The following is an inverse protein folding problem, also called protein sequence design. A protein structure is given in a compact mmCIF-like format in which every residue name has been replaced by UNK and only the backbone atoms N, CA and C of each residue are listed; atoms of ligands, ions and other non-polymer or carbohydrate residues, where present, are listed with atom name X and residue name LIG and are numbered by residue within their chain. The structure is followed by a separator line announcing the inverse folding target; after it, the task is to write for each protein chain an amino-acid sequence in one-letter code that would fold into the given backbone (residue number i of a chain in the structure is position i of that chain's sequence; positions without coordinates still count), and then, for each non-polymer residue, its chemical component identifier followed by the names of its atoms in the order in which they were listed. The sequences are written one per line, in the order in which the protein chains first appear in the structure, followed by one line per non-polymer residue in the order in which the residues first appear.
data_IF_593224320970
#
_entry.id   IF_593224320970
#
_cell.length_a   1.000
_cell.length_b   1.000
_cell.length_c   1.000
_cell.angle_alpha   90.00
_cell.angle_beta   90.00
_cell.angle_gamma   90.00
#
_symmetry.space_group_name_H-M   'P 1'
#
loop_
_entity.id
_entity.type
_entity.pdbx_description
1 polymer ?
#
# COMPACT_ATOMS: atom_id res chain seq x y z
N UNK A 1 -0.51 3.05 22.55
CA UNK A 1 0.28 4.12 21.93
C UNK A 1 -1.35 4.84 21.20
N UNK A 2 -1.09 5.95 21.64
CA UNK A 2 -2.68 6.73 21.03
C UNK A 2 -2.44 6.91 19.24
N UNK A 3 -1.55 6.98 18.23
CA UNK A 3 -1.52 6.84 17.00
C UNK A 3 -0.87 5.40 16.62
N UNK A 4 -1.57 4.27 15.96
CA UNK A 4 -1.24 3.43 15.17
C UNK A 4 -1.30 3.42 13.77
N UNK A 5 0.16 3.11 13.22
CA UNK A 5 0.06 3.88 11.65
C UNK A 5 0.53 2.61 10.60
N UNK A 6 0.29 1.42 10.22
CA UNK A 6 0.29 0.42 9.58
C UNK A 6 0.44 0.46 8.10
N UNK A 7 1.69 0.82 7.91
CA UNK A 7 2.46 0.72 6.23
C UNK A 7 2.49 -0.54 5.57
N UNK A 8 1.89 -0.79 4.57
CA UNK A 8 2.08 -2.33 3.94
C UNK A 8 2.32 -1.55 2.64
N UNK A 9 3.56 -2.54 2.11
CA UNK A 9 3.80 -2.84 0.86
C UNK A 9 4.27 -3.95 0.03
N UNK A 10 3.87 -3.97 -1.03
CA UNK A 10 4.81 -5.35 -1.77
C UNK A 10 6.62 -4.71 -1.80
N UNK A 11 6.95 -6.05 -2.45
CA UNK A 11 8.35 -5.50 -2.41
C UNK A 11 9.34 -4.95 -1.27
N UNK A 12 9.11 -5.06 -0.57
CA UNK A 12 10.02 -4.73 1.03
C UNK A 12 11.05 -5.71 1.33
N UNK A 13 12.04 -6.05 0.34
CA UNK A 13 12.77 -7.38 0.69
C UNK A 13 13.51 -6.48 0.55
N UNK A 14 15.09 -7.51 1.54
CA UNK A 14 16.57 -6.71 1.85
C UNK A 14 17.17 -6.60 0.31
N UNK A 15 17.04 -7.07 -0.94
CA UNK A 15 17.39 -6.59 -2.59
C UNK A 15 17.19 -5.84 -2.65
N UNK A 16 15.56 -5.47 -2.95
CA UNK A 16 14.80 -4.50 -3.22
C UNK A 16 14.93 -2.73 -1.96
N UNK A 17 15.49 -3.25 -0.99
CA UNK A 17 15.74 -2.28 -0.16
C UNK A 17 16.89 -1.43 0.01
N UNK A 18 18.02 -2.70 0.14
CA UNK A 18 19.35 -2.25 -0.76
C UNK A 18 19.20 -1.56 -2.04
N UNK A 19 18.97 -1.59 -2.96
CA UNK A 19 18.51 -0.97 -4.61
C UNK A 19 18.50 0.02 -4.48
N UNK A 20 17.28 0.36 -3.53
CA UNK A 20 16.16 1.61 -3.48
C UNK A 20 16.97 2.45 -2.66
N UNK A 21 17.69 2.35 -1.83
CA UNK A 21 18.59 3.41 -0.96
C UNK A 21 20.00 3.22 -1.79
N UNK A 22 20.41 2.76 -2.41
CA UNK A 22 21.67 2.87 -3.56
C UNK A 22 21.49 3.96 -4.43
N UNK A 23 20.28 3.37 -4.97
CA UNK A 23 19.20 4.35 -6.38
C UNK A 23 18.94 5.91 -5.42
N UNK A 24 18.55 6.03 -4.60
CA UNK A 24 17.88 7.30 -3.67
C UNK A 24 19.03 7.98 -3.46
N UNK A 25 20.59 7.28 -2.26
CA UNK A 25 21.41 8.41 -2.07
C UNK A 25 22.81 7.85 -2.29
N UNK A 26 23.19 6.47 -2.60
CA UNK A 26 24.11 5.68 -2.61
C UNK A 26 24.26 5.19 -1.36
N UNK A 27 25.29 4.17 -1.33
CA UNK A 27 25.43 3.25 -0.17
C UNK A 27 25.54 3.82 0.88
N UNK A 28 25.93 4.81 1.57
CA UNK A 28 25.91 5.04 2.61
C UNK A 28 24.76 6.00 2.82
N UNK A 29 23.74 6.15 2.06
CA UNK A 29 22.64 6.45 2.32
C UNK A 29 21.78 5.53 3.57
N UNK A 30 21.07 5.97 4.85
CA UNK A 30 19.84 5.35 5.48
C UNK A 30 18.40 6.02 5.20
N UNK A 31 17.61 5.22 4.86
CA UNK A 31 15.90 5.61 4.73
C UNK A 31 15.37 5.65 6.29
N UNK A 32 14.30 6.43 6.46
CA UNK A 32 14.12 6.36 7.46
C UNK A 32 13.66 5.22 8.28
N UNK A 33 12.83 4.26 8.11
CA UNK A 33 12.61 2.93 7.97
C UNK A 33 13.44 2.17 8.58
N UNK A 34 14.67 2.67 8.11
CA UNK A 34 16.01 1.88 8.16
C UNK A 34 16.50 2.06 9.64
N UNK A 35 15.64 3.23 10.44
CA UNK A 35 15.88 3.72 11.67
C UNK A 35 15.01 3.44 12.79
N UNK A 36 14.76 2.43 12.36
CA UNK A 36 13.58 1.93 13.58
C UNK A 36 14.13 1.09 14.19
N UNK A 37 14.29 1.22 15.85
CA UNK A 37 14.25 0.01 16.91
C UNK A 37 14.19 -1.44 16.83
N UNK A 38 13.45 -1.35 15.94
CA UNK A 38 13.08 -2.75 16.25
C UNK A 38 12.46 -3.06 14.77
N UNK A 39 12.84 -5.20 14.39
CA UNK A 39 13.08 -5.29 13.01
C UNK A 39 12.65 -7.05 13.36
N UNK A 40 11.99 -7.85 12.61
CA UNK A 40 11.17 -8.98 12.71
C UNK A 40 11.25 -9.17 11.18
N UNK A 41 11.40 -10.79 11.01
CA UNK A 41 11.47 -11.53 9.61
C UNK A 41 9.64 -11.37 10.05
N UNK A 42 8.84 -11.80 8.78
CA UNK A 42 7.53 -12.17 8.72
C UNK A 42 7.38 -13.42 7.59
N UNK A 43 7.00 -14.60 8.05
CA UNK A 43 6.24 -15.33 6.84
C UNK A 43 5.25 -15.25 6.16
N UNK A 44 5.24 -15.04 4.95
CA UNK A 44 4.35 -14.43 3.55
C UNK A 44 3.29 -15.82 3.17
N UNK A 45 3.68 -16.95 3.89
CA UNK A 45 2.74 -17.88 2.82
C UNK A 45 1.21 -18.03 3.28
N UNK A 46 0.35 -18.32 2.46
CA UNK A 46 -1.13 -18.20 2.43
C UNK A 46 -1.05 -19.95 3.04
N UNK A 47 -3.17 -19.73 3.34
CA UNK A 47 -3.14 -21.01 4.10
C UNK A 47 -2.51 -22.11 3.57
N UNK A 48 -2.80 -22.64 2.28
CA UNK A 48 -2.48 -23.41 1.09
C UNK A 48 -1.26 -23.47 0.26
N UNK A 49 -0.56 -22.05 0.16
CA UNK A 49 -0.19 -22.40 -1.00
C UNK A 49 1.56 -21.66 -0.46
N UNK A 50 2.34 -22.26 -0.64
CA UNK A 50 3.67 -21.92 -0.22
C UNK A 50 4.29 -19.91 -0.31
N UNK A 51 3.51 -19.53 -1.35
CA UNK A 51 3.38 -18.07 -1.67
C UNK A 51 1.91 -17.79 -1.90
N UNK A 52 1.68 -16.45 -1.17
CA UNK A 52 0.80 -15.70 -0.91
C UNK A 52 0.09 -14.32 -1.95
N UNK A 53 -0.69 -14.44 -2.43
CA UNK A 53 -0.91 -13.55 -3.51
C UNK A 53 -1.75 -12.01 -2.29
N UNK A 54 -1.80 -11.19 -3.30
CA UNK A 54 -2.01 -9.68 -2.65
C UNK A 54 -2.89 -9.87 -1.55
N UNK A 55 -4.00 -10.18 -1.99
CA UNK A 55 -5.24 -10.36 -1.48
C UNK A 55 -5.17 -11.10 0.02
N UNK A 56 -4.02 -12.34 -0.07
CA UNK A 56 -4.47 -13.63 1.40
C UNK A 56 -3.27 -12.85 2.05
N UNK A 57 -2.29 -12.01 1.47
CA UNK A 57 -1.44 -11.31 2.18
C UNK A 57 -1.55 -10.03 3.32
N UNK A 58 -2.44 -9.33 2.24
CA UNK A 58 -3.64 -8.64 3.56
C UNK A 58 -4.38 -8.56 4.05
N UNK A 59 -5.25 -9.62 3.88
CA UNK A 59 -6.32 -10.38 4.46
C UNK A 59 -5.98 -11.30 5.71
N UNK A 60 -4.38 -11.87 5.64
CA UNK A 60 -3.36 -12.32 6.80
C UNK A 60 -3.17 -11.46 8.06
N UNK A 61 -2.71 -9.73 7.29
CA UNK A 61 -2.74 -8.72 7.96
C UNK A 61 -3.70 -8.20 8.78
N UNK A 62 -5.06 -8.01 8.47
CA UNK A 62 -6.18 -7.20 8.52
C UNK A 62 -6.59 -8.50 9.53
N UNK A 63 -6.47 -9.53 9.74
CA UNK A 63 -7.66 -10.29 10.48
C UNK A 63 -6.54 -11.38 11.58
N UNK A 64 -5.40 -11.69 11.08
CA UNK A 64 -4.41 -12.05 11.85
C UNK A 64 -4.66 -14.01 11.63
N UNK A 65 -5.43 -14.38 10.33
CA UNK A 65 -5.52 -15.56 9.76
C UNK A 65 -5.08 -15.39 8.64
N UNK A 66 -4.23 -16.48 7.58
CA UNK A 66 -3.95 -16.57 6.25
C UNK A 66 -5.33 -17.15 5.75
N UNK A 67 -6.06 -16.65 4.91
CA UNK A 67 -6.71 -17.29 4.06
C UNK A 67 -6.36 -17.60 2.81
N UNK A 68 -6.86 -18.09 2.02
CA UNK A 68 -6.43 -18.93 0.96
C UNK A 68 -6.08 -17.65 -0.32
N UNK A 69 -5.56 -17.94 -0.99
CA UNK A 69 -4.94 -17.09 -2.42
C UNK A 69 -6.25 -16.67 -3.01
N UNK A 70 -6.47 -15.75 -3.55
CA UNK A 70 -7.71 -15.20 -4.57
C UNK A 70 -8.90 -14.89 -3.79
N UNK A 71 -8.68 -14.56 -2.26
CA UNK A 71 -9.77 -14.75 -1.35
C UNK A 71 -9.81 -13.32 -0.89
N UNK A 72 -10.62 -12.58 -0.52
CA UNK A 72 -10.47 -11.36 0.46
C UNK A 72 -11.26 -11.99 1.92
N UNK A 73 -10.39 -12.24 2.76
CA UNK A 73 -11.10 -12.40 4.52
C UNK A 73 -11.94 -13.57 4.07
N UNK A 74 -12.08 -14.78 3.30
CA UNK A 74 -13.34 -16.12 3.37
C UNK A 74 -12.21 -16.62 4.45
N UNK A 75 -12.74 -16.98 5.69
CA UNK A 75 -12.39 -18.02 6.32
C UNK A 75 -13.24 -19.09 6.46
N UNK A 76 -12.37 -20.46 6.61
CA UNK A 76 -12.81 -21.69 6.80
C UNK A 76 -14.16 -21.76 8.08
N UNK A 77 -14.90 -20.56 8.69
CA UNK A 77 -15.17 -20.52 9.82
C UNK A 77 -16.67 -19.88 9.37
N UNK A 78 -17.08 -20.32 10.06
CA UNK A 78 -18.91 -19.93 9.83
C UNK A 78 -19.07 -18.64 10.88
N UNK A 79 -17.93 -17.65 11.68
CA UNK A 79 -17.90 -16.27 12.27
C UNK A 79 -16.88 -16.14 11.61
N UNK A 80 -16.98 -14.71 11.17
CA UNK A 80 -15.95 -14.06 10.28
C UNK A 80 -15.34 -13.53 11.34
N UNK A 81 -14.18 -13.03 11.08
CA UNK A 81 -12.79 -12.40 11.82
C UNK A 81 -13.17 -11.00 11.97
N UNK A 82 -13.00 -10.42 12.95
CA UNK A 82 -12.97 -8.89 12.87
C UNK A 82 -11.70 -8.81 12.23
N UNK A 83 -11.21 -7.46 11.69
CA UNK A 83 -10.36 -6.35 11.53
C UNK A 83 -9.75 -5.93 12.14
N UNK A 84 -8.58 -5.10 12.11
CA UNK A 84 -7.76 -4.85 12.77
C UNK A 84 -8.44 -3.04 12.71
N UNK A 85 -9.28 -2.88 11.59
CA UNK A 85 -10.17 -1.37 11.75
C UNK A 85 -11.59 -1.21 12.54
N UNK A 86 -12.10 -2.73 12.37
CA UNK A 86 -13.36 -3.39 12.50
C UNK A 86 -12.93 -3.25 14.69
N UNK A 87 -11.72 -3.40 15.03
CA UNK A 87 -11.50 -3.50 16.32
C UNK A 87 -11.08 -2.39 16.83
N UNK A 88 -10.30 -1.41 16.15
CA UNK A 88 -9.71 0.11 16.43
C UNK A 88 -11.21 0.82 16.61
N UNK A 89 -12.05 0.45 15.57
CA UNK A 89 -13.72 1.27 15.50
C UNK A 89 -14.48 1.04 16.79
N UNK A 90 -14.39 -0.55 16.99
CA UNK A 90 -14.96 -0.88 18.33
C UNK A 90 -14.48 -0.05 19.69
N UNK A 91 -13.03 -0.04 19.76
CA UNK A 91 -12.46 0.20 20.85
C UNK A 91 -12.54 1.58 21.01
N UNK A 92 -13.32 2.52 20.16
CA UNK A 92 -13.72 4.12 19.82
C UNK A 92 -12.37 5.11 19.44
N UNK A 93 -11.19 4.39 18.91
CA UNK A 93 -10.74 5.31 17.57
C UNK A 93 -11.30 5.32 16.78
N UNK A 94 -10.50 6.33 15.92
CA UNK A 94 -10.53 6.69 14.62
C UNK A 94 -10.03 6.21 13.51
N UNK A 95 -10.39 6.01 12.27
CA UNK A 95 -9.90 5.16 11.20
C UNK A 95 -9.05 5.52 10.02
N UNK A 96 -8.90 4.95 9.46
CA UNK A 96 -8.51 4.92 8.61
C UNK A 96 -7.69 4.80 7.30
N UNK A 97 -7.64 4.37 5.77
CA UNK A 97 -6.90 3.70 5.03
C UNK A 97 -6.61 5.26 3.90
N UNK A 98 -5.36 4.95 3.62
CA UNK A 98 -4.86 5.18 2.61
C UNK A 98 -4.18 4.72 1.24
N UNK A 99 -4.08 4.74 0.34
CA UNK A 99 -3.51 3.88 -0.62
C UNK A 99 -3.15 4.80 -2.14
N UNK A 100 -2.26 4.29 -2.43
CA UNK A 100 -1.40 5.06 -3.80
C UNK A 100 -1.96 4.05 -5.16
N UNK A 101 -2.29 3.04 -4.36
CA UNK A 101 -3.45 2.35 -5.64
C UNK A 101 -5.16 2.67 -5.66
N UNK A 102 -6.14 1.72 -6.01
CA UNK A 102 -7.23 2.17 -5.79
C UNK A 102 -7.73 1.78 -4.66
N UNK A 103 -8.76 2.27 -4.10
CA UNK A 103 -9.32 2.04 -2.78
C UNK A 103 -10.23 0.64 -2.74
N UNK A 104 -10.31 0.06 -3.77
CA UNK A 104 -10.95 -1.35 -4.04
C UNK A 104 -10.30 -1.97 -4.50
N UNK A 105 -8.66 -2.21 -4.57
CA UNK A 105 -7.42 -2.69 -4.95
C UNK A 105 -7.37 -4.32 -3.29
N UNK A 106 -6.88 -4.98 -3.88
CA UNK A 106 -7.14 -6.49 -2.78
C UNK A 106 -6.33 -5.59 -1.16
N UNK A 107 -5.47 -5.06 -0.97
CA UNK A 107 -4.67 -4.66 -0.28
C UNK A 107 -5.56 -3.76 1.32
N UNK A 108 -5.89 -2.39 0.07
CA UNK A 108 -7.26 -1.52 1.17
C UNK A 108 -8.38 -2.26 2.08
N UNK A 109 -8.67 -3.07 0.38
CA UNK A 109 -10.04 -3.74 0.63
C UNK A 109 -10.84 -4.79 1.63
N UNK A 110 -9.23 -5.37 1.68
CA UNK A 110 -8.77 -6.56 3.13
C UNK A 110 -9.09 -5.92 4.18
N UNK A 111 -9.27 -4.82 4.50
CA UNK A 111 -9.54 -4.09 5.90
C UNK A 111 -11.37 -4.24 6.30
N UNK A 112 -12.34 -4.15 4.69
CA UNK A 112 -13.37 -3.85 4.96
C UNK A 112 -14.38 -4.35 4.18
N UNK A 113 -13.97 -5.68 3.17
CA UNK A 113 -14.75 -6.25 2.68
C UNK A 113 -14.31 -7.81 2.54
N UNK A 114 -15.21 -8.54 1.93
CA UNK A 114 -15.08 -9.97 1.78
C UNK A 114 -15.18 -10.62 0.61
N UNK A 115 -15.04 -11.07 -0.53
CA UNK A 115 -15.21 -11.61 -1.70
C UNK A 115 -14.10 -13.20 -2.04
N UNK A 116 -14.67 -13.80 -2.41
CA UNK A 116 -14.20 -14.78 -3.12
C UNK A 116 -13.56 -14.57 -4.51
N UNK A 117 -13.81 -13.22 -5.12
CA UNK A 117 -13.14 -12.46 -5.88
C UNK A 117 -12.30 -11.33 -5.90
N UNK A 118 -11.47 -11.09 -5.82
CA UNK A 118 -10.44 -9.46 -5.39
C UNK A 118 -10.46 -8.97 -6.71
N UNK A 119 -11.03 -9.30 -7.79
CA UNK A 119 -10.93 -8.74 -8.53
C UNK A 119 -12.99 -7.38 -9.23
N UNK A 120 -13.71 -8.40 -8.42
CA UNK A 120 -15.07 -7.50 -8.27
C UNK A 120 -14.98 -6.35 -7.99
N UNK A 121 -14.54 -5.59 -8.02
CA UNK A 121 -14.53 -3.96 -7.76
C UNK A 121 -15.83 -3.59 -7.15
N UNK A 122 -16.60 -3.68 -8.19
CA UNK A 122 -18.00 -3.26 -8.00
C UNK A 122 -18.19 -3.57 -6.80
N UNK A 123 -18.62 -5.00 -6.52
CA UNK A 123 -19.23 -5.65 -5.10
C UNK A 123 -18.46 -4.99 -3.59
N UNK A 124 -17.19 -5.04 -4.24
CA UNK A 124 -16.00 -4.29 -3.22
C UNK A 124 -16.40 -2.93 -2.76
N UNK A 125 -16.35 -1.88 -3.71
CA UNK A 125 -16.36 -0.92 -3.69
C UNK A 125 -18.24 -0.58 -3.06
N UNK A 126 -19.29 -1.81 -3.41
CA UNK A 126 -20.51 -1.46 -2.65
C UNK A 126 -19.94 -1.72 -1.17
N UNK A 127 -19.41 -2.84 -0.23
CA UNK A 127 -19.07 -3.13 0.47
C UNK A 127 -18.78 -2.18 1.38
N UNK A 128 -17.97 -1.15 0.81
CA UNK A 128 -17.20 0.16 1.34
C UNK A 128 -18.55 0.93 1.38
N UNK A 129 -19.54 0.96 0.81
CA UNK A 129 -20.05 2.34 0.81
C UNK A 129 -21.37 1.66 1.87
N UNK A 130 -21.74 0.48 1.99
CA UNK A 130 -22.80 0.08 2.82
C UNK A 130 -22.33 -0.55 4.32
N UNK A 131 -21.42 -0.56 4.38
CA UNK A 131 -20.69 -0.88 5.91
C UNK A 131 -19.53 0.00 6.32
N UNK A 132 -19.72 0.99 5.61
CA UNK A 132 -18.63 2.25 5.95
C UNK A 132 -18.99 3.31 7.24
N UNK A 133 -17.99 3.05 8.58
CA UNK A 133 -17.87 4.32 9.70
C UNK A 133 -16.41 4.42 9.31
N UNK A 134 -15.81 4.50 8.28
CA UNK A 134 -14.50 4.60 8.07
C UNK A 134 -14.20 6.56 8.03
N UNK A 135 -13.44 7.19 8.85
CA UNK A 135 -13.38 8.69 8.95
C UNK A 135 -12.57 8.86 7.66
N UNK A 136 -11.14 8.85 7.73
CA UNK A 136 -10.65 8.80 6.31
C UNK A 136 -9.85 7.70 5.28
N UNK A 137 -10.72 7.86 3.84
CA UNK A 137 -10.67 6.95 2.54
C UNK A 137 -9.86 7.68 1.53
N UNK A 138 -8.33 7.75 1.24
CA UNK A 138 -7.66 8.54 0.90
C UNK A 138 -6.69 7.48 -0.37
N UNK A 139 -7.10 7.77 -1.78
CA UNK A 139 -6.41 6.86 -3.03
C UNK A 139 -7.01 7.20 -4.39
N UNK A 140 -7.32 6.21 -5.53
CA UNK A 140 -7.79 6.43 -6.60
C UNK A 140 -8.64 5.64 -6.51
N UNK A 141 -9.28 4.96 -7.90
CA UNK A 141 -10.04 4.20 -8.03
C UNK A 141 -11.73 4.79 -8.45
N UNK A 142 -11.61 5.99 -8.64
CA UNK A 142 -12.50 6.48 -8.81
C UNK A 142 -13.78 6.34 -9.97
N UNK A 143 -13.26 5.54 -11.00
CA UNK A 143 -14.08 4.50 -11.50
C UNK A 143 -14.94 3.45 -11.23
N UNK A 144 -14.48 2.81 -9.73
CA UNK A 144 -15.06 1.57 -9.63
C UNK A 144 -16.83 2.27 -8.37
N UNK A 145 -16.53 3.25 -8.39
CA UNK A 145 -17.76 4.16 -7.84
C UNK A 145 -18.56 5.26 -8.34
N UNK A 146 -18.24 5.33 -9.89
CA UNK A 146 -18.91 6.09 -10.64
C UNK A 146 -19.77 4.88 -11.68
N UNK A 147 -21.16 5.57 -12.20
CA UNK A 147 -21.77 4.37 -13.45
C UNK A 147 -21.01 4.76 -14.42
N UNK A 148 -21.05 4.08 -15.42
CA UNK A 148 -20.69 4.51 -17.08
C UNK A 148 -20.76 5.75 -17.62
N UNK A 149 -22.55 6.07 -17.46
CA UNK A 149 -22.82 7.28 -17.62
C UNK A 149 -21.75 8.32 -16.86
N UNK A 150 -21.01 8.47 -16.01
CA UNK A 150 -20.25 9.28 -15.26
C UNK A 150 -18.55 8.94 -15.75
N UNK A 151 -18.41 8.40 -16.76
CA UNK A 151 -16.98 7.43 -16.97
C UNK A 151 -16.53 6.69 -16.33
N UNK A 152 -17.43 6.28 -14.66
CA UNK A 152 -16.96 5.10 -14.48
C UNK A 152 -16.96 3.45 -14.89
N UNK A 153 -17.09 2.53 -14.21
CA UNK A 153 -17.61 1.47 -14.85
C UNK A 153 -18.25 0.41 -14.26
N UNK A 154 -19.14 0.92 -13.22
CA UNK A 154 -20.17 0.58 -12.66
C UNK A 154 -21.43 0.37 -13.80
N UNK A 155 -22.27 -0.97 -13.45
CA UNK A 155 -23.00 -1.23 -14.44
C UNK A 155 -24.38 -1.15 -14.18
N UNK A 156 -24.24 -0.72 -12.61
CA UNK A 156 -25.89 -1.06 -11.84
C UNK A 156 -26.22 0.24 -12.12
N UNK A 157 -25.60 1.32 -12.42
CA UNK A 157 -26.32 2.53 -12.33
C UNK A 157 -26.03 3.30 -11.27
N UNK A 158 -25.32 2.61 -10.10
CA UNK A 158 -24.96 3.58 -8.82
C UNK A 158 -24.00 4.69 -8.46
N UNK A 159 -24.11 5.62 -8.22
CA UNK A 159 -23.18 6.73 -8.17
C UNK A 159 -22.84 6.45 -6.34
N UNK A 160 -21.85 5.89 -6.29
CA UNK A 160 -21.40 5.36 -4.81
C UNK A 160 -20.83 7.01 -4.11
N UNK A 161 -20.10 7.56 -5.18
CA UNK A 161 -19.60 8.67 -4.32
C UNK A 161 -20.41 9.52 -3.73
N UNK A 162 -21.58 9.88 -4.94
CA UNK A 162 -23.24 10.47 -4.38
C UNK A 162 -23.71 10.15 -3.33
N UNK A 163 -23.56 8.37 -2.86
CA UNK A 163 -24.16 8.01 -1.80
C UNK A 163 -23.18 7.78 -0.56
N UNK A 164 -22.17 8.26 -0.77
CA UNK A 164 -20.95 8.43 0.63
C UNK A 164 -21.02 9.82 1.03
N UNK A 165 -21.44 10.88 -0.35
CA UNK A 165 -21.78 12.04 0.05
C UNK A 165 -23.11 12.49 1.19
N UNK A 166 -24.57 11.68 0.75
CA UNK A 166 -25.48 11.79 1.41
C UNK A 166 -25.19 11.37 3.00
N UNK A 167 -24.30 10.23 3.27
CA UNK A 167 -23.97 9.45 4.06
C UNK A 167 -23.12 10.79 5.51
N UNK A 168 -22.83 11.64 4.89
CA UNK A 168 -22.03 12.78 5.42
C UNK A 168 -20.45 12.85 5.32
N UNK A 169 -19.77 12.34 4.03
CA UNK A 169 -18.61 12.48 3.46
C UNK A 169 -18.47 13.56 2.84
N UNK A 170 -17.35 14.26 3.53
CA UNK A 170 -16.26 15.48 2.12
C UNK A 170 -15.90 14.33 0.97
N UNK A 171 -16.68 14.92 -0.02
CA UNK A 171 -16.11 13.86 -1.19
C UNK A 171 -14.78 15.00 -2.08
N UNK A 172 -13.61 14.44 -1.68
CA UNK A 172 -12.47 15.14 -2.74
C UNK A 172 -11.72 14.57 -3.57
N UNK A 173 -11.20 15.80 -4.62
CA UNK A 173 -10.80 15.02 -5.74
C UNK A 173 -9.18 15.71 -6.60
N UNK A 174 -8.73 16.22 -5.61
CA UNK A 174 -7.70 17.07 -6.13
C UNK A 174 -7.00 17.19 -4.49
N UNK A 175 -5.56 17.68 -5.05
CA UNK A 175 -5.03 17.89 -3.73
C UNK A 175 -5.31 19.43 -2.59
N UNK A 176 -5.91 20.25 -3.36
CA UNK A 176 -6.33 21.28 -2.81
C UNK A 176 -7.82 21.53 -2.09
N UNK A 177 -8.51 20.70 -2.57
CA UNK A 177 -9.39 20.15 -1.95
C UNK A 177 -9.48 19.13 -1.05
N UNK A 178 -8.53 18.39 -1.07
CA UNK A 178 -8.25 17.84 0.25
C UNK A 178 -7.44 18.64 1.31
N UNK A 179 -6.46 19.36 1.55
CA UNK A 179 -6.15 20.28 2.00
C UNK A 179 -7.17 21.68 2.51
N UNK A 180 -7.96 21.72 2.14
CA UNK A 180 -9.07 22.37 2.58
C UNK A 180 -9.66 21.42 3.17
N UNK A 181 -9.94 20.27 3.81
CA UNK A 181 -11.10 20.18 4.19
C UNK A 181 -10.70 20.31 5.96
N UNK A 182 -11.63 20.42 6.70
CA UNK A 182 -11.80 21.37 7.83
C UNK A 182 -11.63 20.11 9.01
N UNK A 183 -10.30 20.64 9.79
CA UNK A 183 -9.71 19.86 10.47
C UNK A 183 -10.39 20.20 12.18
N UNK A 184 -11.48 20.90 12.22
CA UNK A 184 -12.14 21.04 13.59
C UNK A 184 -13.42 20.15 13.97
N UNK A 185 -13.78 19.21 13.15
CA UNK A 185 -14.96 18.31 13.18
C UNK A 185 -14.46 16.74 12.89
N UNK A 186 -14.91 15.83 14.11
CA UNK A 186 -14.56 14.38 13.13
C UNK A 186 -14.70 14.31 11.93
N UNK A 187 -13.66 13.96 11.39
CA UNK A 187 -13.49 13.38 9.72
C UNK A 187 -14.52 12.61 9.18
N UNK A 188 -15.24 12.59 8.43
CA UNK A 188 -16.16 11.89 7.07
C UNK A 188 -15.63 12.35 5.85
N UNK A 189 -13.94 11.60 5.70
CA UNK A 189 -13.39 12.22 4.11
C UNK A 189 -13.79 11.62 2.98
N UNK A 190 -13.89 11.22 1.96
CA UNK A 190 -13.53 9.75 0.48
C UNK A 190 -12.91 11.31 0.21
N UNK A 191 -11.61 10.70 -0.68
CA UNK A 191 -10.77 11.03 -1.49
C UNK A 191 -10.75 10.25 -2.86
N UNK A 192 -10.80 10.43 -3.69
CA UNK A 192 -10.81 9.59 -5.12
C UNK A 192 -10.24 10.45 -5.83
N UNK A 193 -8.58 10.28 -5.76
CA UNK A 193 -7.82 11.48 -6.77
C UNK A 193 -7.52 11.12 -8.45
N UNK A 194 -7.35 9.85 -8.94
CA UNK A 194 -7.40 9.60 -10.62
C UNK A 194 -9.16 8.27 -10.71
N UNK A 195 -9.13 8.14 -11.74
CA UNK A 195 -10.33 6.96 -12.15
C UNK A 195 -9.82 5.68 -11.75
N UNK A 196 -8.55 5.38 -11.97
CA UNK A 196 -7.52 4.64 -11.68
C UNK A 196 -6.82 3.96 -10.12
N UNK A 197 -5.39 3.58 -10.51
CA UNK A 197 -4.55 4.13 -9.06
C UNK A 197 -4.49 5.16 -9.27
N UNK A 198 -3.27 5.57 -8.34
CA UNK A 198 -2.79 7.29 -8.51
C UNK A 198 -1.31 6.89 -9.80
N UNK A 199 -0.69 8.11 -9.78
CA UNK A 199 0.45 8.17 -10.76
C UNK A 199 1.79 7.28 -10.29
N UNK A 200 2.45 7.29 -10.50
CA UNK A 200 3.66 6.36 -10.04
C UNK A 200 4.66 7.83 -9.92
N UNK A 201 5.92 7.98 -8.58
CA UNK A 201 6.58 8.64 -7.99
C UNK A 201 6.90 9.31 -9.28
N UNK A 202 7.60 8.93 -10.30
CA UNK A 202 7.88 9.43 -11.72
C UNK A 202 7.06 10.36 -12.13
N UNK A 203 6.15 10.08 -12.30
CA UNK A 203 4.99 10.64 -12.97
C UNK A 203 4.26 11.80 -12.31
N UNK A 204 4.05 11.81 -10.85
CA UNK A 204 3.81 12.87 -10.27
C UNK A 204 3.51 14.68 -10.52
N UNK A 205 4.59 14.55 -10.98
CA UNK A 205 5.06 16.19 -11.63
C UNK A 205 4.40 16.56 -13.03
N UNK A 206 3.80 15.61 -13.38
CA UNK A 206 2.67 15.67 -14.28
C UNK A 206 1.42 16.14 -14.36
N UNK A 207 0.85 15.19 -12.96
CA UNK A 207 -0.16 15.60 -12.57
C UNK A 207 -0.10 16.35 -11.28
N UNK A 208 -0.14 17.59 -11.70
CA UNK A 208 0.13 18.75 -10.46
C UNK A 208 -1.08 18.89 -9.65
N UNK A 209 -1.97 18.03 -9.46
CA UNK A 209 -3.00 17.96 -8.60
C UNK A 209 -3.38 16.88 -7.59
N UNK A 210 -2.77 16.19 -7.91
CA UNK A 210 -2.82 14.75 -7.48
C UNK A 210 -2.26 14.63 -6.13
N UNK A 211 -2.27 14.37 -5.06
CA UNK A 211 -1.63 14.42 -3.87
C UNK A 211 -0.69 12.68 -4.05
N UNK A 212 0.90 12.84 -3.47
CA UNK A 212 1.65 12.23 -3.49
C UNK A 212 1.52 11.19 -2.15
N UNK A 213 1.74 9.92 -2.07
CA UNK A 213 1.66 9.23 -0.55
C UNK A 213 2.01 9.70 0.76
N UNK A 214 3.07 10.65 0.65
CA UNK A 214 3.52 11.16 1.90
C UNK A 214 2.46 12.48 1.80
N UNK A 215 1.64 13.11 1.05
CA UNK A 215 0.54 14.08 1.51
C UNK A 215 -0.58 13.48 1.70
N UNK A 216 -1.18 12.50 1.34
CA UNK A 216 -1.83 11.41 1.44
C UNK A 216 -1.96 11.43 3.01
N UNK A 217 -0.67 10.42 3.16
CA UNK A 217 -0.50 10.18 4.69
C UNK A 217 -0.57 11.53 6.07
N UNK A 218 0.12 12.51 5.43
CA UNK A 218 0.04 13.74 6.19
C UNK A 218 -0.97 13.93 6.39
N UNK A 219 -2.03 14.72 5.31
CA UNK A 219 -3.72 14.66 5.60
C UNK A 219 -4.63 13.77 6.34
N UNK A 220 -4.22 12.97 6.28
CA UNK A 220 -4.79 11.69 6.82
C UNK A 220 -4.54 11.67 8.47
N UNK A 221 -3.28 11.72 8.75
CA UNK A 221 -2.81 12.00 10.29
C UNK A 221 -3.59 13.70 10.77
N UNK A 222 -3.53 14.08 10.04
CA UNK A 222 -4.01 15.98 10.78
C UNK A 222 -5.69 15.91 10.59
N UNK A 223 -6.23 14.57 10.04
CA UNK A 223 -7.73 14.77 10.20
C UNK A 223 -7.87 13.46 11.22
N UNK A 224 -7.35 12.94 11.87
CA UNK A 224 -7.30 11.74 12.35
C UNK A 224 -6.82 12.06 13.82
N UNK A 225 -6.06 12.79 14.32
CA UNK A 225 -5.35 13.21 15.59
C UNK A 225 -6.28 13.84 16.26
N UNK A 226 -6.91 14.49 16.32
CA UNK A 226 -8.17 14.95 17.20
C UNK A 226 -9.29 14.09 18.05
N UNK A 227 -9.26 12.79 17.45
CA UNK A 227 -10.05 11.63 18.20
C UNK A 227 -9.69 11.14 19.79
N UNK A 228 -10.38 11.53 21.05
CA UNK A 228 -9.73 11.43 22.04
C UNK A 228 -9.22 10.02 22.52
N UNK A 229 -9.74 8.93 21.55
CA UNK A 229 -9.28 7.89 22.23
C UNK A 229 -8.13 7.11 20.92
N UNK A 230 -7.46 8.54 20.17
CA UNK A 230 -6.57 8.24 18.90
C UNK A 230 -7.05 7.39 17.91
N UNK A 231 -5.73 6.54 17.02
CA UNK A 231 -6.63 6.27 15.72
C UNK A 231 -5.48 5.42 15.08
N UNK A 232 -6.58 4.71 13.99
CA UNK A 232 -5.43 3.74 13.35
C UNK A 232 -5.62 3.75 11.98
N UNK A 233 -4.53 4.28 11.53
CA UNK A 233 -4.10 4.72 10.39
C UNK A 233 -3.46 3.33 9.22
N UNK A 234 -4.07 2.84 8.34
CA UNK A 234 -3.53 1.73 7.32
C UNK A 234 -3.20 2.73 6.29
N UNK A 235 -1.79 2.28 5.56
CA UNK A 235 -1.17 2.84 4.49
C UNK A 235 -0.79 1.64 3.84
N UNK A 236 -1.18 1.56 2.59
CA UNK A 236 -1.34 0.67 1.37
C UNK A 236 -0.24 1.63 -0.03
N UNK A 237 1.14 0.90 0.29
CA UNK A 237 2.20 1.59 -0.80
C UNK A 237 1.95 0.47 -2.01
N UNK A 238 0.96 -0.08 -2.74
CA UNK A 238 0.83 -0.89 -3.47
C UNK A 238 1.58 -0.68 -5.12
N UNK A 239 1.44 0.28 -4.99
CA UNK A 239 2.49 0.41 -6.67
C UNK A 239 3.88 -0.28 -6.68
N UNK A 240 4.36 -0.04 -5.85
CA UNK A 240 5.77 -0.98 -5.31
C UNK A 240 5.71 -2.08 -6.42
N UNK A 241 4.42 -3.17 -5.72
CA UNK A 241 4.56 -4.32 -6.04
C UNK A 241 3.74 -3.94 -7.64
N UNK A 242 3.09 -3.41 -7.88
CA UNK A 242 2.41 -3.70 -9.70
C UNK A 242 3.95 -2.90 -10.23
N UNK A 243 4.63 -1.73 -9.80
CA UNK A 243 5.79 -1.82 -11.12
C UNK A 243 6.79 -3.13 -10.74
N UNK A 244 6.47 -3.41 -10.01
CA UNK A 244 7.94 -4.64 -10.00
C UNK A 244 7.16 -5.54 -10.72
N UNK A 245 5.72 -6.12 -10.76
CA UNK A 245 5.12 -6.64 -11.43
C UNK A 245 5.61 -6.94 -13.38
N UNK A 246 5.38 -5.65 -13.39
CA UNK A 246 6.01 -5.41 -14.85
C UNK A 246 7.79 -5.49 -14.92
N UNK A 247 8.16 -5.66 -14.38
CA UNK A 247 9.58 -5.38 -14.37
C UNK A 247 10.36 -3.83 -14.73
N UNK A 248 9.40 -2.87 -14.08
CA UNK A 248 10.07 -1.79 -14.29
C UNK A 248 11.17 -0.99 -12.85
N UNK A 249 12.27 -1.32 -12.60
CA UNK A 249 13.21 -1.00 -12.04
C UNK A 249 13.42 0.01 -11.56
N UNK A 250 13.97 0.89 -12.54
CA UNK A 250 13.37 2.35 -11.59
C UNK A 250 12.28 2.74 -10.98
N UNK A 251 11.24 2.31 -11.44
CA UNK A 251 9.62 3.16 -10.78
C UNK A 251 9.78 2.31 -9.35
N UNK A 252 10.18 1.17 -9.73
CA UNK A 252 9.79 -0.13 -8.30
C UNK A 252 10.82 0.87 -7.21
N UNK A 253 11.98 0.98 -7.57
CA UNK A 253 13.02 2.01 -6.54
C UNK A 253 12.59 3.56 -6.09
N UNK A 254 11.69 4.24 -6.80
CA UNK A 254 11.16 5.55 -7.08
C UNK A 254 9.99 4.97 -5.64
N UNK A 255 9.01 4.29 -6.21
CA UNK A 255 8.33 3.47 -5.27
C UNK A 255 8.43 3.22 -3.43
N UNK A 256 10.02 2.58 -3.38
CA UNK A 256 10.47 2.49 -2.12
C UNK A 256 11.00 3.47 -1.78
N UNK A 257 11.20 4.49 -2.41
CA UNK A 257 11.43 6.20 -2.17
C UNK A 257 10.32 6.82 -1.23
N UNK A 258 9.33 6.50 -2.10
CA UNK A 258 8.09 7.23 -1.57
C UNK A 258 7.57 6.85 -0.61
N UNK A 259 7.32 5.36 -0.48
CA UNK A 259 6.80 5.18 0.69
C UNK A 259 8.18 5.31 1.87
N UNK A 260 9.18 5.23 2.07
CA UNK A 260 9.95 6.13 2.90
C UNK A 260 10.04 7.55 3.32
N UNK A 261 9.87 8.37 2.49
CA UNK A 261 9.28 9.46 2.54
C UNK A 261 7.49 10.07 3.40
N UNK A 262 7.05 8.73 3.60
CA UNK A 262 5.72 8.82 4.12
C UNK A 262 5.67 8.48 5.31
N UNK A 263 6.89 6.99 5.37
CA UNK A 263 7.51 7.11 6.47
C UNK A 263 7.61 8.06 7.57
N UNK A 264 8.52 8.90 6.73
CA UNK A 264 9.13 10.26 7.68
C UNK A 264 8.15 10.74 7.89
N UNK A 265 7.59 11.14 6.92
CA UNK A 265 6.12 11.98 7.59
C UNK A 265 5.23 11.69 8.76
N UNK A 266 5.12 10.28 8.82
CA UNK A 266 4.41 9.66 9.89
C UNK A 266 5.51 9.78 10.96
N UNK A 267 6.37 9.60 11.03
CA UNK A 267 7.47 9.62 12.31
C UNK A 267 7.16 11.22 12.77
N UNK A 268 7.03 12.10 12.06
CA UNK A 268 7.32 13.72 12.53
C UNK A 268 5.80 14.22 12.72
N UNK A 269 5.06 13.71 11.90
CA UNK A 269 3.88 14.24 12.84
C UNK A 269 2.96 13.47 13.56
N UNK A 270 3.05 11.93 13.58
CA UNK A 270 1.76 10.92 14.56
C UNK A 270 2.58 11.35 16.20
N UNK A 271 3.40 11.92 16.54
CA UNK A 271 3.68 12.66 17.90
C UNK A 271 4.45 11.18 18.77
N UNK A 272 5.15 11.14 19.76
CA UNK A 272 5.74 10.27 20.53
C UNK A 272 5.10 9.33 20.90
N UNK A 273 3.93 9.08 21.10
CA UNK A 273 3.12 8.04 21.51
C UNK A 273 2.62 7.40 20.45
N UNK A 274 2.95 7.29 19.46
CA UNK A 274 2.97 6.57 18.05
C UNK A 274 3.03 4.93 18.14
N UNK A 275 2.64 3.59 17.82
CA UNK A 275 3.21 3.11 17.04
C UNK A 275 3.25 3.09 15.77
N UNK A 276 4.87 2.60 14.58
CA UNK A 276 4.00 2.33 13.33
C UNK A 276 5.17 1.57 12.88
N UNK A 277 3.82 1.04 12.08
CA UNK A 277 4.93 -0.81 11.83
C UNK A 277 4.54 -0.42 10.07
N UNK A 278 5.92 -0.82 9.48
CA UNK A 278 6.49 -0.70 8.79
C UNK A 278 6.27 -2.49 8.03
N UNK A 279 5.29 -3.15 6.99
CA UNK A 279 5.45 -4.66 6.52
C UNK A 279 5.59 -4.59 5.23
N UNK A 280 6.43 -5.39 4.78
CA UNK A 280 6.38 -6.22 3.35
C UNK A 280 5.42 -7.16 3.50
N UNK A 281 4.14 -7.50 2.80
CA UNK A 281 3.10 -8.58 2.59
C UNK A 281 3.85 -9.59 1.41
N UNK A 282 4.71 -9.37 0.69
CA UNK A 282 4.41 -10.26 -0.71
C UNK A 282 5.60 -9.49 -1.37
N UNK A 283 6.24 -10.31 -2.21
CA UNK A 283 6.98 -10.01 -3.21
C UNK A 283 7.05 -10.12 -4.47
N UNK A 284 6.59 -9.25 -5.31
CA UNK A 284 6.18 -9.05 -7.07
C UNK A 284 7.49 -9.05 -7.83
N UNK A 285 7.23 -9.81 -9.20
CA UNK A 285 8.91 -9.80 -9.90
C UNK A 285 10.27 -10.57 -9.17
N UNK A 286 10.51 -10.92 -8.30
CA UNK A 286 11.73 -11.17 -7.54
C UNK A 286 12.66 -10.24 -7.76
N UNK A 287 12.46 -9.25 -7.88
CA UNK A 287 13.77 -7.95 -7.87
C UNK A 287 14.98 -8.68 -6.95
N UNK A 288 16.29 -9.11 -7.59
CA UNK A 288 17.71 -9.03 -7.11
C UNK A 288 18.47 -8.43 -7.16
N UNK A 289 19.67 -7.88 -6.11
CA UNK A 289 20.68 -7.04 -6.70
C UNK A 289 21.77 -8.33 -6.82
N UNK A 290 22.13 -7.97 -8.03
CA UNK A 290 23.59 -8.63 -8.67
C UNK A 290 24.99 -8.63 -8.32
N UNK A 291 24.97 -7.55 -7.79
CA UNK A 291 26.16 -6.67 -7.51
C UNK A 291 26.64 -5.04 -7.87
N UNK A 292 27.51 -4.66 -7.38
CA UNK A 292 27.11 -3.24 -7.28
C UNK A 292 28.56 -2.60 -7.55
N UNK A 293 29.35 -2.30 -8.09
CA UNK A 293 30.73 -1.91 -8.63
C UNK A 293 31.16 -0.68 -8.17
N UNK A 294 30.67 0.47 -7.24
CA UNK A 294 31.15 1.58 -6.82
C UNK A 294 30.37 1.89 -5.68
N UNK A 295 30.75 2.33 -4.50
CA UNK A 295 30.40 2.77 -3.31
C UNK A 295 29.49 4.08 -3.29
N UNK A 296 30.26 5.40 -4.39
CA UNK A 296 29.86 6.50 -4.24
C UNK A 296 29.07 6.33 -5.73
N UNK A 297 28.37 5.37 -6.31
CA UNK A 297 27.64 5.70 -7.13
C UNK A 297 26.15 5.61 -6.58
N UNK A 298 25.24 6.45 -7.31
CA UNK A 298 23.78 6.45 -6.86
C UNK A 298 22.53 7.45 -8.64
N UNK A 299 21.68 6.87 -8.15
CA UNK A 299 20.66 7.09 -8.80
C UNK A 299 20.59 6.03 -10.36
N UNK A 300 20.53 6.81 -11.50
CA UNK A 300 19.95 5.35 -12.23
C UNK A 300 21.43 4.33 -12.61
N UNK A 301 22.90 4.57 -12.05
CA UNK A 301 23.62 4.00 -12.16
C UNK A 301 23.67 2.33 -11.78
N UNK A 302 22.73 2.09 -11.02
CA UNK A 302 22.45 0.79 -10.16
C UNK A 302 21.63 -0.19 -11.27
N UNK A 303 20.81 1.08 -12.25
CA UNK A 303 20.45 -0.13 -13.66
C UNK A 303 21.12 -0.46 -14.23
N UNK A 304 21.95 0.07 -14.54
CA UNK A 304 23.48 -0.80 -15.58
C UNK A 304 23.76 -1.77 -15.52
N UNK A 305 25.06 -2.33 -15.84
CA UNK A 305 25.94 -3.14 -15.59
C UNK A 305 27.13 -3.16 -14.62
N UNK A 306 27.00 -4.76 -14.03
CA UNK A 306 28.43 -4.59 -12.83
C UNK A 306 29.57 -4.63 -13.98
N UNK A 307 30.82 -4.61 -13.37
CA UNK A 307 31.82 -4.98 -13.58
C UNK A 307 32.31 -6.45 -14.17
N UNK A 308 31.42 -6.96 -14.14
CA UNK A 308 31.51 -8.59 -14.96
C UNK A 308 30.31 -8.17 -15.99
N UNK A 309 29.39 -7.21 -16.55
CA UNK A 309 28.89 -7.32 -17.47
C UNK A 309 27.51 -7.54 -17.43
N UNK A 310 27.28 -8.16 -16.17
CA UNK A 310 25.81 -8.70 -15.70
C UNK A 310 25.01 -7.69 -15.02
N UNK A 311 23.87 -7.40 -15.50
CA UNK A 311 22.70 -6.26 -15.47
C UNK A 311 23.16 -6.26 -13.57
N UNK A 312 22.63 -4.94 -13.05
CA UNK A 312 23.00 -4.79 -11.28
C UNK A 312 21.65 -5.02 -10.53
N UNK A 313 20.65 -5.59 -11.15
CA UNK A 313 19.37 -5.67 -11.08
C UNK A 313 18.97 -6.77 -12.10
N UNK A 314 18.31 -7.98 -11.58
CA UNK A 314 17.14 -8.89 -12.33
C UNK A 314 16.08 -9.42 -11.79
N UNK A 315 15.40 -9.72 -12.57
CA UNK A 315 13.78 -10.37 -12.25
C UNK A 315 14.15 -11.78 -12.21
N UNK A 316 13.14 -12.40 -11.21
CA UNK A 316 12.99 -13.63 -11.36
C UNK A 316 11.72 -14.37 -12.22
N UNK A 317 10.55 -13.41 -11.99
CA UNK A 317 9.17 -13.69 -12.60
C UNK A 317 9.20 -12.49 -13.57
N UNK A 318 8.19 -12.57 -14.41
CA UNK A 318 7.62 -11.22 -15.33
C UNK A 318 8.52 -11.08 -16.44
N UNK A 319 7.56 -9.99 -17.80
CA UNK A 319 7.46 -10.02 -18.84
C UNK A 319 9.20 -9.98 -18.89
N UNK A 320 10.29 -9.57 -18.27
CA UNK A 320 11.35 -8.98 -18.60
C UNK A 320 12.53 -10.35 -17.89
N UNK A 321 12.01 -11.41 -16.89
CA UNK A 321 12.88 -12.65 -16.41
C UNK A 321 13.60 -13.56 -17.45
N UNK A 322 14.88 -13.01 -17.00
CA UNK A 322 16.03 -14.21 -18.24
C UNK A 322 15.24 -14.86 -18.70
N UNK A 323 15.42 -15.96 -19.44
CA UNK A 323 15.14 -17.87 -20.23
C UNK A 323 16.31 -18.00 -19.07
N UNK A 324 16.29 -18.37 -18.02
CA UNK A 324 16.92 -19.66 -17.66
C UNK A 324 16.35 -20.96 -18.22
N UNK A 325 16.97 -21.78 -19.02
CA UNK A 325 16.52 -22.56 -19.82
C UNK A 325 16.74 -24.07 -18.53
N UNK A 326 16.03 -23.48 -17.40
CA UNK A 326 15.76 -24.69 -16.05
C UNK A 326 14.52 -25.07 -16.12
N UNK A 327 13.99 -26.07 -16.51
CA UNK A 327 12.76 -26.56 -16.14
C UNK A 327 12.45 -26.98 -15.25
N UNK A 328 12.27 -25.88 -13.86
CA UNK A 328 11.79 -26.23 -12.66
C UNK A 328 10.58 -25.27 -12.30
N UNK A 329 9.61 -25.23 -12.32
CA UNK A 329 8.32 -24.82 -11.91
C UNK A 329 8.20 -24.33 -10.52
N UNK A 330 9.76 -23.82 -10.07
CA UNK A 330 9.69 -23.51 -8.12
C UNK A 330 9.64 -21.61 -8.77
N UNK A 331 9.47 -21.57 -8.69
CA UNK A 331 9.43 -19.95 -7.85
C UNK A 331 9.81 -19.36 -6.86
N UNK A 332 11.15 -19.28 -6.54
CA UNK A 332 11.66 -18.89 -5.52
C UNK A 332 11.41 -17.52 -5.40
N UNK A 333 9.93 -17.38 -4.38
CA UNK A 333 9.81 -16.36 -4.13
C UNK A 333 10.66 -16.27 -2.65
N UNK A 334 11.67 -15.17 -2.54
CA UNK A 334 12.43 -14.54 -0.90
C UNK A 334 11.14 -14.36 -0.48
N UNK A 335 11.38 -14.63 1.16
CA UNK A 335 10.46 -14.42 1.93
C UNK A 335 10.39 -12.90 1.79
N UNK A 336 9.22 -12.25 1.41
CA UNK A 336 9.19 -11.16 1.34
C UNK A 336 8.85 -10.72 3.36
N UNK A 337 9.83 -10.06 4.03
CA UNK A 337 10.29 -9.26 4.07
C UNK A 337 10.26 -8.64 5.94
N UNK A 338 10.77 -7.53 6.15
CA UNK A 338 10.94 -7.08 7.29
C UNK A 338 10.01 -5.96 7.34
N UNK A 339 9.29 -6.50 8.84
CA UNK A 339 8.05 -5.51 9.34
C UNK A 339 9.37 -4.80 10.45
N UNK A 340 9.55 -3.12 10.71
CA UNK A 340 9.68 -1.99 11.18
C UNK A 340 8.89 -1.53 12.05
N UNK A 341 9.09 -1.46 13.48
CA UNK A 341 8.34 -0.64 14.61
C UNK A 341 8.54 0.42 15.62
N UNK A 342 8.11 1.37 15.11
CA UNK A 342 8.37 2.35 16.45
C UNK A 342 7.31 2.06 17.88
N UNK A 343 7.95 1.96 18.78
CA UNK A 343 7.30 1.76 20.20
C UNK A 343 7.41 3.32 20.86
#
# INVERSE_FOLDING_TARGET
PFAIILFLSENLTPSVLTSARIYAGGADYRFELEKFPHLALLTTQANVFAVSDSAAAAGAVATGQKPNNRTLRLEASPAPLPTLLELARKSGRATGIVTNTSLTDATAAAFYARTSDPLDFQAIGLQLVESSDINVLLGGGAADFLPETKDGRRKDGRDLMLEMRNKGYDIVRNQQEMESTPLWRAPKVLGLFNMGQLAYADQVQVSASQPTLPDLVLQAILLLQYNPKGYLLVVDAGLAGKAASQNAGERTLREIASLDQAVAVARKFAGENALIVVAGKQNSGGLRLNGYSFRNDKGAAILGINAQGVPSLTWSTGPGSGQTTTPTGISHSEPSAFATASS
#
